data_IF_827708441524
#
_entry.id   IF_827708441524
#
_cell.length_a   1.000
_cell.length_b   1.000
_cell.length_c   1.000
_cell.angle_alpha   90.00
_cell.angle_beta   90.00
_cell.angle_gamma   90.00
#
_symmetry.space_group_name_H-M   'P 1'
#
loop_
_entity.id
_entity.type
_entity.pdbx_description
1 polymer ?
#
# COMPACT_ATOMS: atom_id res chain seq x y z
N UNK A 1 -20.22 -6.75 16.78
CA UNK A 1 -20.17 -6.11 15.55
C UNK A 1 -19.20 -7.45 15.49
N UNK A 2 -20.06 -8.24 14.61
CA UNK A 2 -19.07 -10.14 14.03
C UNK A 2 -18.18 -9.40 13.01
N UNK A 3 -16.51 -8.99 13.57
CA UNK A 3 -15.64 -8.98 12.46
C UNK A 3 -15.72 -9.95 11.54
N UNK A 4 -16.12 -10.18 10.60
CA UNK A 4 -15.82 -11.22 8.94
C UNK A 4 -14.58 -10.60 8.96
N UNK A 5 -13.70 -11.56 9.43
CA UNK A 5 -12.47 -11.86 9.00
C UNK A 5 -12.09 -12.45 7.62
N UNK A 6 -12.31 -11.71 6.86
CA UNK A 6 -12.48 -12.12 5.24
C UNK A 6 -10.91 -13.33 5.21
N UNK A 7 -10.79 -14.45 4.52
CA UNK A 7 -10.30 -15.48 4.36
C UNK A 7 -8.92 -14.96 3.46
N UNK A 8 -7.85 -14.75 3.97
CA UNK A 8 -5.78 -14.44 3.34
C UNK A 8 -6.69 -14.41 1.66
N UNK A 9 -7.09 -13.35 0.88
CA UNK A 9 -7.46 -13.44 -0.74
C UNK A 9 -6.04 -13.06 -1.22
N UNK A 10 -6.12 -13.44 -2.64
CA UNK A 10 -5.79 -12.91 -3.87
C UNK A 10 -6.42 -11.51 -4.41
N UNK A 11 -5.02 -10.58 -4.28
CA UNK A 11 -5.66 -9.10 -5.10
C UNK A 11 -4.47 -9.08 -5.91
N UNK A 12 -5.10 -8.32 -6.95
CA UNK A 12 -4.43 -7.85 -8.37
C UNK A 12 -4.26 -6.10 -7.98
N UNK A 13 -3.34 -5.70 -8.15
CA UNK A 13 -3.35 -4.25 -8.17
C UNK A 13 -2.33 -3.79 -9.10
N UNK A 14 -3.43 -2.48 -10.01
CA UNK A 14 -2.51 -1.68 -10.84
C UNK A 14 -2.42 -0.14 -10.10
N UNK A 15 -2.16 1.00 -10.81
CA UNK A 15 -1.82 2.32 -10.27
C UNK A 15 -1.34 1.99 -8.75
N UNK A 16 0.05 1.39 -9.00
CA UNK A 16 0.20 0.98 -7.74
C UNK A 16 1.58 1.30 -7.01
N UNK A 17 1.91 1.60 -5.50
CA UNK A 17 3.39 1.20 -5.29
C UNK A 17 3.65 0.80 -3.93
N UNK A 18 4.74 0.86 -3.10
CA UNK A 18 5.06 0.32 -2.09
C UNK A 18 5.06 1.72 -1.08
N UNK A 19 4.54 2.04 0.38
CA UNK A 19 4.73 2.93 1.30
C UNK A 19 5.05 2.19 1.85
N UNK A 20 6.92 2.82 2.66
CA UNK A 20 7.53 2.71 3.48
C UNK A 20 7.31 3.67 4.38
N UNK A 21 6.87 3.06 5.64
CA UNK A 21 6.74 3.56 6.81
C UNK A 21 7.77 3.14 8.10
N UNK A 22 7.99 4.54 8.66
CA UNK A 22 9.32 4.24 9.37
C UNK A 22 9.01 5.74 10.49
N UNK A 23 7.90 4.81 11.50
CA UNK A 23 7.82 5.97 12.53
C UNK A 23 8.32 5.15 13.83
N UNK A 24 8.42 6.17 15.17
CA UNK A 24 9.02 5.97 16.18
C UNK A 24 8.12 4.48 16.63
N UNK A 25 6.70 4.38 16.05
CA UNK A 25 6.13 3.96 16.29
C UNK A 25 5.78 2.59 15.82
N UNK A 26 6.43 2.29 15.08
CA UNK A 26 6.61 0.88 13.67
C UNK A 26 7.15 1.06 12.59
N UNK A 27 7.64 0.23 11.88
CA UNK A 27 8.09 0.40 10.85
C UNK A 27 7.29 -0.47 9.96
N UNK A 28 7.45 -0.44 8.83
CA UNK A 28 6.85 -1.24 8.19
C UNK A 28 6.83 -1.07 6.29
N UNK A 29 6.26 -1.65 5.37
CA UNK A 29 6.13 -1.54 4.06
C UNK A 29 4.66 -1.76 4.10
N UNK A 30 3.78 -1.19 2.77
CA UNK A 30 2.64 -1.49 2.46
C UNK A 30 1.92 -1.48 0.92
N UNK A 31 1.53 -2.19 0.53
CA UNK A 31 1.15 -1.82 -0.75
C UNK A 31 -0.02 -0.38 -0.68
N UNK A 32 -0.21 -0.11 -1.85
CA UNK A 32 -0.74 0.95 -2.00
C UNK A 32 -1.27 0.99 -3.82
N UNK A 33 -2.64 1.02 -4.02
CA UNK A 33 -3.07 0.62 -5.32
C UNK A 33 -4.33 0.04 -5.26
N UNK A 34 -5.11 0.45 -6.64
CA UNK A 34 -5.98 0.03 -7.26
C UNK A 34 -6.34 -1.21 -7.36
N UNK A 35 -7.45 -1.64 -7.01
CA UNK A 35 -8.23 -3.08 -7.13
C UNK A 35 -8.55 -3.56 -8.38
N UNK A 36 -7.94 -4.46 -9.27
CA UNK A 36 -8.74 -4.60 -10.43
C UNK A 36 -9.75 -5.71 -10.43
N UNK A 37 -10.06 -6.24 -9.58
CA UNK A 37 -11.07 -7.10 -8.94
C UNK A 37 -12.38 -6.81 -8.31
N UNK A 38 -12.23 -5.39 -7.64
CA UNK A 38 -13.14 -4.89 -7.02
C UNK A 38 -13.57 -3.70 -7.52
N UNK A 39 -12.77 -2.87 -8.48
CA UNK A 39 -12.83 -1.18 -8.69
C UNK A 39 -12.38 -0.52 -7.43
N UNK A 40 -11.73 -0.69 -6.71
CA UNK A 40 -11.21 -0.05 -5.66
C UNK A 40 -9.95 0.06 -4.83
N UNK A 41 -10.03 1.16 -3.97
CA UNK A 41 -8.36 1.85 -3.51
C UNK A 41 -8.20 0.79 -2.45
N UNK A 42 -7.42 0.51 -2.66
CA UNK A 42 -6.84 -0.43 -1.08
C UNK A 42 -5.68 -0.28 -0.88
N UNK A 43 -5.12 -0.26 0.46
CA UNK A 43 -3.90 -0.27 1.44
C UNK A 43 -4.39 -1.85 2.09
N UNK A 44 -2.67 -2.32 1.97
CA UNK A 44 -2.73 -3.82 2.86
C UNK A 44 -1.88 -3.53 3.89
N UNK A 45 -2.33 -4.50 4.81
CA UNK A 45 -1.87 -5.32 6.09
C UNK A 45 0.35 -4.92 5.68
N UNK A 46 0.58 -5.13 6.79
CA UNK A 46 2.32 -4.87 6.42
C UNK A 46 3.17 -5.87 5.44
N UNK A 47 3.68 -5.64 4.46
CA UNK A 47 4.23 -6.87 3.49
C UNK A 47 5.27 -7.64 4.54
N UNK A 48 5.13 -9.22 4.57
CA UNK A 48 5.81 -9.82 4.64
C UNK A 48 7.16 -10.51 3.58
N UNK A 49 6.76 -10.35 2.34
CA UNK A 49 7.64 -10.58 1.49
C UNK A 49 6.79 -9.89 0.07
N UNK A 50 7.82 -9.49 -1.27
CA UNK A 50 7.19 -9.04 -2.30
C UNK A 50 8.53 -9.54 -2.90
N UNK A 51 8.06 -10.11 -4.00
CA UNK A 51 9.21 -10.55 -5.11
C UNK A 51 8.88 -9.76 -6.23
N UNK A 52 10.06 -8.73 -6.81
CA UNK A 52 10.16 -7.74 -7.54
C UNK A 52 10.10 -8.34 -9.07
N UNK A 53 10.95 -9.67 -9.20
CA UNK A 53 11.04 -10.35 -10.21
C UNK A 53 9.51 -10.87 -10.89
N UNK A 54 8.87 -11.46 -9.84
CA UNK A 54 7.17 -11.87 -10.00
C UNK A 54 5.98 -10.93 -9.81
N UNK A 55 6.69 -10.03 -9.53
CA UNK A 55 5.17 -9.05 -9.15
C UNK A 55 4.33 -9.26 -8.30
N UNK A 56 4.98 -10.45 -7.14
CA UNK A 56 3.86 -10.93 -6.22
C UNK A 56 4.12 -10.87 -4.90
N UNK A 57 3.39 -10.51 -4.02
CA UNK A 57 3.91 -10.21 -2.28
C UNK A 57 2.79 -10.73 -1.89
N UNK A 58 3.38 -11.45 -0.26
CA UNK A 58 2.02 -11.86 0.82
C UNK A 58 2.63 -10.96 2.01
N UNK A 59 1.15 -10.71 2.72
CA UNK A 59 1.28 -9.39 3.29
C UNK A 59 0.96 -10.27 5.14
N UNK A 60 0.94 -9.76 6.25
CA UNK A 60 0.83 -10.01 7.36
C UNK A 60 -0.57 -10.66 7.74
N UNK A 61 -1.36 -10.27 7.17
CA UNK A 61 -3.07 -11.10 7.21
C UNK A 61 -3.42 -11.70 6.24
N UNK A 62 -2.26 -12.52 5.47
CA UNK A 62 -1.49 -13.76 4.57
C UNK A 62 -2.36 -13.95 3.45
N UNK A 63 -3.08 -12.73 2.85
CA UNK A 63 -2.77 -12.32 1.80
C UNK A 63 -2.14 -11.99 0.63
N UNK A 64 -2.35 -12.36 -0.18
CA UNK A 64 -1.17 -13.03 -1.60
C UNK A 64 -1.69 -11.59 -2.46
N UNK A 65 -0.61 -10.47 -3.13
CA UNK A 65 -0.86 -9.34 -3.83
C UNK A 65 0.36 -9.80 -5.07
N UNK A 66 -0.71 -9.40 -6.19
CA UNK A 66 0.00 -9.33 -8.02
C UNK A 66 -0.06 -7.90 -7.91
N UNK A 67 0.98 -7.41 -8.73
CA UNK A 67 1.42 -5.91 -8.73
C UNK A 67 1.20 -6.10 -10.62
N UNK A 68 0.16 -5.23 -10.87
CA UNK A 68 0.38 -4.96 -12.50
C UNK A 68 0.71 -4.07 -13.10
N UNK A 69 1.69 -3.44 -14.43
CA UNK A 69 2.16 -2.19 -14.56
C UNK A 69 3.36 -1.44 -13.51
N UNK A 70 4.10 -0.34 -14.03
CA UNK A 70 4.54 0.06 -13.19
C UNK A 70 4.52 0.79 -12.33
N UNK A 71 5.36 0.66 -11.41
CA UNK A 71 4.96 1.45 -10.11
C UNK A 71 5.05 3.04 -10.52
N UNK A 72 4.29 3.76 -9.13
CA UNK A 72 4.47 4.98 -10.06
C UNK A 72 3.31 5.69 -8.56
N UNK A 73 2.59 6.69 -9.07
CA UNK A 73 2.24 7.25 -8.68
C UNK A 73 0.54 6.49 -8.12
N UNK A 74 -0.30 6.06 -6.85
CA UNK A 74 -1.33 4.98 -6.23
C UNK A 74 -2.13 6.29 -6.98
N UNK A 75 -3.38 5.06 -7.68
CA UNK A 75 -4.81 5.45 -7.87
C UNK A 75 -5.32 6.44 -6.83
N UNK A 76 -5.86 7.60 -7.15
CA UNK A 76 -6.12 8.30 -6.49
C UNK A 76 -7.01 8.15 -5.26
N UNK A 77 -8.21 6.95 -5.53
CA UNK A 77 -8.51 6.09 -4.50
C UNK A 77 -8.05 5.33 -3.45
N UNK A 78 -6.69 4.78 -3.74
CA UNK A 78 -6.11 4.20 -3.31
C UNK A 78 -5.23 4.86 -2.00
N UNK A 79 -4.79 6.72 -2.39
CA UNK A 79 -3.96 7.59 -1.60
C UNK A 79 -5.33 7.69 -0.68
N UNK A 80 -6.47 8.28 -1.21
CA UNK A 80 -7.53 8.55 -0.21
C UNK A 80 -7.71 7.29 0.88
N UNK A 81 -7.89 5.99 0.91
CA UNK A 81 -7.95 5.13 1.90
C UNK A 81 -6.57 5.29 2.47
N UNK A 82 -5.76 5.45 1.87
CA UNK A 82 -4.50 5.78 2.70
C UNK A 82 -4.44 6.71 3.60
N UNK A 83 -4.75 7.90 3.06
CA UNK A 83 -5.32 9.01 3.98
C UNK A 83 -6.05 8.59 5.24
N UNK A 84 -7.22 7.87 5.08
CA UNK A 84 -7.67 7.56 6.13
C UNK A 84 -7.22 6.49 7.06
N UNK A 85 -6.57 5.54 6.52
CA UNK A 85 -5.51 4.77 7.31
C UNK A 85 -4.60 5.20 8.41
N UNK A 86 -3.74 6.07 7.87
CA UNK A 86 -2.41 6.22 8.46
C UNK A 86 -3.07 7.99 9.15
N UNK A 87 -3.84 8.45 8.41
CA UNK A 87 -4.80 10.33 9.04
C UNK A 87 -3.86 11.05 8.08
N UNK A 88 -4.53 12.05 7.49
CA UNK A 88 -4.34 12.85 6.41
C UNK A 88 -3.32 13.62 7.22
N UNK A 89 -3.11 14.55 8.03
CA UNK A 89 -1.97 14.93 8.71
C UNK A 89 -0.61 14.57 8.66
N UNK A 90 -0.66 13.30 9.05
CA UNK A 90 0.63 12.23 8.86
C UNK A 90 1.09 12.65 7.02
N UNK A 91 -0.05 11.77 6.58
CA UNK A 91 0.16 12.19 4.93
C UNK A 91 1.06 13.63 4.35
N UNK A 92 -0.06 14.30 4.70
CA UNK A 92 0.95 15.84 4.23
C UNK A 92 1.69 16.59 4.50
N UNK A 93 2.15 16.04 6.14
CA UNK A 93 3.71 16.41 6.30
C UNK A 93 4.63 15.65 6.19
N UNK A 94 4.35 14.70 5.91
CA UNK A 94 5.77 13.56 6.18
C UNK A 94 5.85 12.87 4.38
N UNK A 95 4.56 12.29 3.66
CA UNK A 95 4.47 12.22 2.10
C UNK A 95 4.74 12.66 1.10
N UNK A 96 3.71 14.03 1.41
CA UNK A 96 3.36 14.66 0.02
C UNK A 96 4.80 15.80 -0.32
N UNK A 97 5.63 16.43 0.85
CA UNK A 97 6.74 17.14 0.82
C UNK A 97 7.72 16.06 0.03
N UNK A 98 7.73 14.62 -0.29
CA UNK A 98 8.82 13.95 -1.34
C UNK A 98 9.97 13.73 -0.28
N UNK A 99 10.81 14.17 0.97
CA UNK A 99 11.68 14.50 1.31
C UNK A 99 11.89 13.65 2.50
N UNK A 100 10.94 13.20 3.20
CA UNK A 100 10.84 12.47 4.80
C UNK A 100 11.11 11.14 4.62
N UNK A 101 12.12 10.52 5.35
CA UNK A 101 12.48 9.48 5.86
C UNK A 101 11.16 8.77 6.96
N UNK A 102 9.80 9.45 7.12
CA UNK A 102 9.11 8.56 8.08
C UNK A 102 8.08 7.61 6.99
N UNK A 103 7.55 8.85 5.90
CA UNK A 103 6.48 8.16 4.84
C UNK A 103 7.42 8.55 3.58
N UNK A 104 7.82 7.67 2.72
CA UNK A 104 8.13 7.54 1.38
C UNK A 104 7.90 6.22 0.65
N UNK A 105 7.24 6.63 -0.64
CA UNK A 105 7.40 5.87 -1.69
C UNK A 105 8.63 5.06 -2.29
N UNK A 106 8.47 3.73 -2.15
CA UNK A 106 9.77 2.89 -2.51
C UNK A 106 10.08 2.92 -3.83
N UNK A 107 9.02 3.09 -4.47
CA UNK A 107 9.49 3.53 -6.30
C UNK A 107 9.26 4.83 -6.13
N UNK A 108 10.29 5.95 -7.24
CA UNK A 108 9.68 7.17 -8.05
C UNK A 108 8.76 7.48 -8.27
N UNK A 109 8.05 8.50 -7.77
CA UNK A 109 6.47 8.91 -8.62
C UNK A 109 7.12 9.53 -9.71
N UNK A 110 6.83 9.29 -11.26
CA UNK A 110 7.39 10.34 -12.09
C UNK A 110 6.44 11.40 -12.53
#
# INVERSE_FOLDING_TARGET
MSIVSLAAGKVVLREWNILQINTPEGSGEIFVGYSEHDGLGRVSTVIQHFDETTKTGRTQSGSEYEVIGEAGMPHEDAMYVLERTLGADLIQKELLPGNSEVLRFRYPIK
#
